data_IF_888937671126
#
_entry.id   IF_888937671126
#
_cell.length_a   1.000
_cell.length_b   1.000
_cell.length_c   1.000
_cell.angle_alpha   90.00
_cell.angle_beta   90.00
_cell.angle_gamma   90.00
#
_symmetry.space_group_name_H-M   'P 1'
#
loop_
_entity.id
_entity.type
_entity.pdbx_description
1 polymer ?
#
# COMPACT_ATOMS: atom_id res chain seq x y z
N UNK A 1 12.70 17.98 44.81
CA UNK A 1 12.38 16.15 43.80
C UNK A 1 11.18 16.71 43.12
N UNK A 2 11.65 16.99 41.63
CA UNK A 2 10.89 17.28 40.54
C UNK A 2 10.48 15.85 39.93
N UNK A 3 9.27 15.40 40.48
CA UNK A 3 8.38 14.68 39.51
C UNK A 3 7.91 15.63 38.45
N UNK A 4 8.01 15.55 36.75
CA UNK A 4 7.29 15.63 36.18
C UNK A 4 7.92 15.71 34.98
N UNK A 5 7.24 14.97 33.94
CA UNK A 5 7.23 15.19 32.35
C UNK A 5 7.88 13.59 31.40
N UNK A 6 7.70 12.63 31.86
CA UNK A 6 7.55 11.46 31.16
C UNK A 6 6.22 12.17 29.62
N UNK A 7 7.18 12.55 29.05
CA UNK A 7 6.62 12.99 27.40
C UNK A 7 5.04 11.43 27.56
N UNK A 8 3.49 12.36 27.47
CA UNK A 8 2.40 11.37 27.29
C UNK A 8 2.41 10.41 26.52
N UNK A 9 2.33 8.92 26.33
CA UNK A 9 2.30 8.03 25.68
C UNK A 9 1.57 8.70 24.31
N UNK A 10 2.46 8.12 23.50
CA UNK A 10 1.54 9.30 21.83
C UNK A 10 0.13 8.36 22.01
N UNK A 11 -0.75 9.20 21.68
CA UNK A 11 -1.65 8.85 21.36
C UNK A 11 -1.92 8.30 20.11
N UNK A 12 -3.25 7.22 20.67
CA UNK A 12 -3.49 6.09 18.96
C UNK A 12 -3.52 7.03 17.52
N UNK A 13 -3.36 6.51 16.53
CA UNK A 13 -3.36 7.33 15.05
C UNK A 13 -4.15 7.53 14.93
N UNK A 14 -5.80 6.95 15.49
CA UNK A 14 -7.13 7.16 15.47
C UNK A 14 -7.87 6.56 16.33
N UNK A 15 -8.93 7.61 16.58
CA UNK A 15 -10.24 7.13 17.70
C UNK A 15 -11.54 6.22 16.80
N UNK A 16 -12.00 5.65 17.49
CA UNK A 16 -13.10 4.97 16.93
C UNK A 16 -14.73 5.94 16.10
N UNK A 17 -14.53 7.56 16.97
CA UNK A 17 -15.38 8.33 16.10
C UNK A 17 -14.63 8.96 15.25
N UNK A 18 -13.10 8.95 14.30
CA UNK A 18 -12.67 9.30 13.15
C UNK A 18 -12.58 8.46 12.05
N UNK A 19 -12.63 6.65 12.96
CA UNK A 19 -12.90 5.35 12.07
C UNK A 19 -14.79 5.80 11.33
N UNK A 20 -14.83 6.32 12.34
CA UNK A 20 -16.69 5.75 11.69
C UNK A 20 -17.04 7.28 10.78
N UNK A 21 -16.48 8.00 11.05
CA UNK A 21 -16.58 9.53 10.20
C UNK A 21 -15.74 8.93 8.65
N UNK A 22 -14.79 8.23 8.96
CA UNK A 22 -14.40 7.66 7.69
C UNK A 22 -15.00 6.53 6.77
N UNK A 23 -15.99 5.52 7.90
CA UNK A 23 -17.12 4.58 7.11
C UNK A 23 -16.34 3.63 6.94
N UNK A 24 -15.15 3.27 8.13
CA UNK A 24 -14.27 2.31 8.03
C UNK A 24 -14.80 1.16 9.54
N UNK A 25 -15.01 0.03 8.46
CA UNK A 25 -16.09 -1.33 9.09
C UNK A 25 -15.74 -1.44 10.64
N UNK A 26 -17.14 -1.81 11.34
CA UNK A 26 -16.91 -2.00 12.74
C UNK A 26 -15.68 -2.65 13.49
N UNK A 27 -15.84 -3.92 12.69
CA UNK A 27 -15.44 -5.17 13.09
C UNK A 27 -14.60 -5.58 11.79
N UNK A 28 -13.32 -4.76 11.87
CA UNK A 28 -11.99 -5.48 11.25
C UNK A 28 -10.36 -5.22 11.26
N UNK A 29 -9.92 -6.01 11.07
CA UNK A 29 -8.38 -5.92 11.06
C UNK A 29 -7.87 -4.54 11.48
N UNK A 30 -7.78 -3.95 9.98
CA UNK A 30 -7.50 -2.67 9.72
C UNK A 30 -7.73 -1.29 10.83
N UNK A 31 -9.09 -1.24 11.50
CA UNK A 31 -9.93 -0.60 12.39
C UNK A 31 -9.37 -1.00 13.70
N UNK A 32 -8.65 -2.65 14.25
CA UNK A 32 -7.75 -2.65 15.54
C UNK A 32 -6.79 -1.94 15.22
N UNK A 33 -6.28 -2.37 13.73
CA UNK A 33 -4.47 -1.71 14.02
C UNK A 33 -4.30 -0.49 14.32
N UNK A 34 -5.45 0.74 13.58
CA UNK A 34 -5.12 1.67 13.29
C UNK A 34 -5.24 2.84 14.89
N UNK A 35 -6.23 1.86 15.85
CA UNK A 35 -6.77 2.27 17.04
C UNK A 35 -5.61 1.68 17.99
N UNK A 36 -4.60 1.01 17.74
CA UNK A 36 -3.75 0.67 18.33
C UNK A 36 -2.40 1.17 18.00
N UNK A 37 -1.89 1.50 16.56
CA UNK A 37 -0.74 1.87 16.69
C UNK A 37 -0.96 3.77 16.94
N UNK A 38 0.35 4.02 17.14
CA UNK A 38 0.77 5.35 17.75
C UNK A 38 1.00 5.95 16.85
N UNK A 39 0.54 7.48 17.08
CA UNK A 39 0.58 8.51 15.59
C UNK A 39 2.18 8.71 16.08
N UNK A 40 3.15 8.13 14.26
CA UNK A 40 3.83 8.71 13.82
C UNK A 40 4.29 10.34 13.85
N UNK A 41 5.46 10.60 14.45
CA UNK A 41 6.08 12.21 14.44
C UNK A 41 6.38 12.16 12.76
N UNK A 42 7.05 11.27 11.97
CA UNK A 42 7.17 11.54 10.64
C UNK A 42 5.54 12.22 9.29
N UNK A 43 6.31 12.53 8.68
CA UNK A 43 4.81 12.91 7.57
C UNK A 43 4.96 11.75 6.25
N UNK A 44 6.30 11.28 6.21
CA UNK A 44 6.09 10.20 5.10
C UNK A 44 6.93 8.68 5.40
N UNK A 45 5.54 7.76 5.55
CA UNK A 45 6.28 6.18 6.07
C UNK A 45 7.68 5.79 4.76
N UNK A 46 6.84 5.65 3.63
CA UNK A 46 7.96 5.54 2.68
C UNK A 46 7.77 6.53 1.41
N UNK A 47 8.48 6.36 0.45
CA UNK A 47 8.55 7.51 -0.81
C UNK A 47 7.17 7.78 -0.96
N UNK A 48 7.05 8.97 -1.15
CA UNK A 48 5.43 9.18 -1.65
C UNK A 48 4.46 8.88 -0.64
N UNK A 49 3.93 8.03 0.21
CA UNK A 49 3.28 7.55 1.17
C UNK A 49 2.92 8.62 2.29
N UNK A 50 2.24 8.83 2.57
CA UNK A 50 1.76 10.38 3.91
C UNK A 50 1.11 9.46 4.84
N UNK A 51 1.81 9.97 5.94
CA UNK A 51 0.91 9.26 7.20
C UNK A 51 -0.70 9.88 7.73
N UNK A 52 -1.50 9.73 7.95
CA UNK A 52 -2.88 10.35 7.79
C UNK A 52 -2.80 10.71 9.06
N UNK A 53 -2.44 12.27 9.13
CA UNK A 53 -2.62 13.31 10.46
C UNK A 53 -4.03 13.90 10.62
N UNK A 54 -4.04 14.63 8.94
CA UNK A 54 -5.05 15.12 8.89
C UNK A 54 -6.29 14.24 8.84
N UNK A 55 -7.24 14.01 10.11
CA UNK A 55 -8.59 12.69 10.02
C UNK A 55 -9.76 13.10 8.81
N UNK A 56 -9.66 14.48 8.94
CA UNK A 56 -10.95 14.70 7.65
C UNK A 56 -10.44 14.71 6.59
N UNK A 57 -9.10 14.91 6.48
CA UNK A 57 -8.45 14.60 5.02
C UNK A 57 -8.74 13.02 4.93
N UNK A 58 -8.15 12.12 5.44
CA UNK A 58 -8.40 10.96 5.93
C UNK A 58 -9.76 10.37 5.81
N UNK A 59 -11.05 10.80 6.09
CA UNK A 59 -12.34 10.61 5.57
C UNK A 59 -12.91 10.84 4.12
N UNK A 60 -12.21 11.90 3.71
CA UNK A 60 -12.58 12.51 2.36
C UNK A 60 -11.64 11.63 1.53
N UNK A 61 -11.11 11.41 2.02
CA UNK A 61 -10.52 10.09 0.62
C UNK A 61 -10.49 9.10 0.63
N UNK A 62 -11.44 8.54 1.76
CA UNK A 62 -11.89 7.39 1.43
C UNK A 62 -13.17 6.73 0.82
N UNK A 63 -12.65 6.36 -0.74
CA UNK A 63 -13.58 6.03 -1.39
C UNK A 63 -14.48 5.06 -1.56
N UNK A 64 -13.85 3.81 -1.25
CA UNK A 64 -14.43 2.80 -0.92
C UNK A 64 -15.39 2.29 0.09
N UNK A 65 -14.81 2.97 1.21
CA UNK A 65 -15.40 2.85 2.32
C UNK A 65 -17.32 3.53 2.42
N UNK A 66 -17.26 4.23 1.69
CA UNK A 66 -18.54 5.42 1.65
C UNK A 66 -19.25 4.78 0.06
N UNK A 67 -18.96 3.27 -0.02
CA UNK A 67 -20.07 2.68 -0.75
C UNK A 67 -20.68 1.81 0.02
N UNK A 68 -21.92 1.63 -0.59
CA UNK A 68 -22.34 0.54 0.22
C UNK A 68 -21.47 -0.96 0.12
N UNK A 69 -21.71 -1.90 0.93
CA UNK A 69 -20.77 -2.85 0.88
C UNK A 69 -21.43 -3.86 1.57
N UNK A 70 -21.64 -5.40 1.57
CA UNK A 70 -22.17 -6.47 2.18
C UNK A 70 -21.12 -6.49 3.78
N UNK A 71 -22.69 -7.05 4.89
CA UNK A 71 -22.46 -7.42 5.59
C UNK A 71 -20.92 -7.96 5.66
N UNK A 72 -20.94 -9.14 5.11
CA UNK A 72 -19.64 -9.89 5.53
C UNK A 72 -18.25 -9.55 4.84
N UNK A 73 -18.23 -8.39 4.08
CA UNK A 73 -17.55 -7.57 3.37
C UNK A 73 -16.70 -6.58 4.19
N UNK A 74 -15.33 -6.41 3.63
CA UNK A 74 -14.59 -5.65 4.09
C UNK A 74 -13.66 -4.85 3.10
N UNK A 75 -14.22 -3.50 2.70
CA UNK A 75 -13.97 -2.63 1.73
C UNK A 75 -12.48 -2.04 2.25
N UNK A 76 -11.95 -1.72 0.92
CA UNK A 76 -10.27 -1.61 0.80
C UNK A 76 -10.58 0.22 1.64
N UNK A 77 -9.79 0.10 3.07
CA UNK A 77 -9.48 0.81 3.43
C UNK A 77 -7.86 1.88 2.98
N UNK A 78 -8.04 3.06 2.54
CA UNK A 78 -6.51 3.70 2.33
C UNK A 78 -5.72 4.26 3.29
N UNK A 79 -5.00 3.37 3.87
CA UNK A 79 -4.14 3.66 4.68
C UNK A 79 -3.63 4.41 5.07
N UNK A 80 -2.61 4.82 3.65
CA UNK A 80 -0.93 6.00 3.17
C UNK A 80 -1.24 6.42 1.95
N UNK A 81 -1.68 7.77 2.08
CA UNK A 81 -1.86 8.35 0.83
C UNK A 81 -0.90 8.88 -0.31
N UNK A 82 -1.13 8.60 -1.81
CA UNK A 82 0.08 9.82 -2.45
C UNK A 82 -0.44 10.78 -2.51
N UNK A 83 -0.54 12.00 -1.76
CA UNK A 83 -0.70 13.25 -1.90
C UNK A 83 -1.23 13.63 -3.36
N UNK A 84 -2.01 14.52 -3.71
CA UNK A 84 -2.29 14.61 -5.10
C UNK A 84 -2.35 14.17 -6.13
N UNK A 85 -2.69 12.45 -5.65
CA UNK A 85 -1.99 12.04 -7.01
C UNK A 85 -3.54 10.54 -7.44
N UNK A 86 -4.29 10.56 -8.38
CA UNK A 86 -5.55 9.97 -8.43
C UNK A 86 -5.08 9.36 -9.93
N UNK A 87 -5.71 8.34 -10.12
CA UNK A 87 -5.74 7.35 -11.44
C UNK A 87 -6.88 7.06 -11.26
N UNK A 88 -7.11 7.20 -12.69
CA UNK A 88 -8.64 6.72 -13.06
C UNK A 88 -9.04 5.22 -12.96
N UNK A 89 -10.25 4.87 -12.36
CA UNK A 89 -11.15 3.76 -11.88
C UNK A 89 -10.80 2.78 -13.41
N UNK A 90 -9.23 2.07 -13.56
CA UNK A 90 -9.32 1.30 -14.56
C UNK A 90 -10.61 -0.49 -13.95
N UNK A 91 -10.33 -1.18 -14.86
CA UNK A 91 -10.45 -2.63 -15.02
C UNK A 91 -10.25 -3.13 -14.15
N UNK A 92 -8.77 -3.30 -13.87
CA UNK A 92 -7.88 -3.87 -12.55
C UNK A 92 -8.68 -3.42 -11.20
N UNK A 93 -8.27 -1.97 -10.89
CA UNK A 93 -8.81 -1.55 -9.57
C UNK A 93 -10.04 -1.82 -9.53
N UNK A 94 -11.38 -1.86 -10.54
CA UNK A 94 -12.99 -2.01 -10.39
C UNK A 94 -13.00 -3.31 -9.86
N UNK A 95 -11.71 -4.66 -10.90
CA UNK A 95 -12.62 -5.84 -10.19
C UNK A 95 -11.45 -6.16 -9.21
N UNK A 96 -10.66 -5.43 -8.35
CA UNK A 96 -9.81 -5.81 -7.05
C UNK A 96 -11.58 -4.65 -6.43
N UNK A 97 -11.21 -3.88 -6.18
CA UNK A 97 -12.15 -3.28 -4.98
C UNK A 97 -13.45 -3.76 -4.85
N UNK A 98 -14.05 -3.95 -6.07
CA UNK A 98 -15.59 -4.49 -6.27
C UNK A 98 -16.08 -5.83 -5.40
N UNK A 99 -14.70 -6.24 -4.74
CA UNK A 99 -15.34 -7.89 -4.07
C UNK A 99 -16.19 -7.97 -2.73
N UNK A 100 -15.60 -6.29 -2.57
CA UNK A 100 -16.63 -5.98 -1.19
C UNK A 100 -18.33 -5.47 -1.23
N UNK A 101 -18.27 -5.09 -2.72
CA UNK A 101 -19.60 -4.21 -3.25
C UNK A 101 -20.32 -4.74 -4.49
N UNK A 102 -21.42 -5.78 -4.10
CA UNK A 102 -22.48 -6.55 -5.01
C UNK A 102 -23.06 -5.07 -5.72
N UNK A 103 -23.65 -5.63 -6.77
CA UNK A 103 -24.47 -4.58 -7.38
C UNK A 103 -24.51 -3.20 -7.45
N UNK A 104 -23.36 -2.72 -6.97
CA UNK A 104 -22.64 -1.15 -6.83
C UNK A 104 -22.04 -0.88 -8.38
N UNK A 105 -23.03 0.16 -9.40
CA UNK A 105 -22.37 0.33 -10.78
C UNK A 105 -20.93 1.68 -9.92
N UNK A 106 -19.63 1.40 -10.34
CA UNK A 106 -18.85 2.16 -10.37
C UNK A 106 -18.72 2.32 -11.66
N UNK A 107 -18.30 3.89 -12.13
CA UNK A 107 -18.21 4.20 -13.00
C UNK A 107 -16.52 4.21 -13.83
N UNK A 108 -16.12 3.81 -14.88
CA UNK A 108 -14.74 3.93 -15.19
C UNK A 108 -14.46 5.46 -15.60
N UNK A 109 -13.02 5.73 -15.18
CA UNK A 109 -12.76 7.21 -15.18
C UNK A 109 -12.86 7.88 -14.31
N UNK A 110 -13.59 7.12 -13.07
CA UNK A 110 -13.65 8.00 -11.87
C UNK A 110 -12.43 8.27 -11.06
N UNK A 111 -11.83 9.49 -10.26
CA UNK A 111 -11.00 9.53 -9.88
C UNK A 111 -10.46 8.66 -8.42
N UNK A 112 -9.93 7.68 -8.50
CA UNK A 112 -9.41 6.86 -7.30
C UNK A 112 -8.36 7.85 -6.51
N UNK A 113 -7.85 7.65 -5.44
CA UNK A 113 -6.79 8.14 -4.56
C UNK A 113 -5.77 7.06 -5.21
N UNK A 114 -4.40 7.40 -5.15
CA UNK A 114 -3.41 6.64 -5.37
C UNK A 114 -2.47 6.15 -3.72
N UNK A 115 -1.98 5.18 -3.55
CA UNK A 115 -1.14 4.85 -2.37
C UNK A 115 -1.65 3.68 -1.55
N UNK A 116 -1.17 3.34 -0.45
CA UNK A 116 -1.81 1.90 0.16
C UNK A 116 -2.72 1.95 0.43
N UNK A 117 -3.69 0.63 0.19
CA UNK A 117 -4.98 0.36 0.71
C UNK A 117 -4.70 -1.38 1.76
N UNK A 118 -5.58 -1.44 2.20
CA UNK A 118 -5.83 -2.50 2.64
C UNK A 118 -6.53 -3.76 1.76
N UNK A 119 -6.21 -4.81 2.14
CA UNK A 119 -7.04 -5.63 1.22
C UNK A 119 -8.64 -5.49 1.22
N UNK A 120 -9.28 -5.41 0.10
CA UNK A 120 -10.84 -5.37 0.10
C UNK A 120 -10.98 -7.64 0.30
N UNK A 121 -11.65 -7.40 1.27
CA UNK A 121 -12.33 -9.19 1.54
C UNK A 121 -13.21 -9.50 2.02
N UNK A 122 -13.94 -10.79 1.21
CA UNK A 122 -15.42 -11.16 1.55
C UNK A 122 -15.01 -12.17 2.81
N UNK A 123 -15.96 -12.06 4.02
CA UNK A 123 -15.08 -13.20 4.77
C UNK A 123 -15.79 -14.38 4.83
N UNK A 124 -16.41 -14.87 3.98
CA UNK A 124 -16.85 -16.16 3.12
C UNK A 124 -16.10 -16.80 1.67
N UNK A 125 -14.96 -16.23 1.47
CA UNK A 125 -14.22 -16.88 0.52
C UNK A 125 -13.04 -17.61 1.02
N UNK A 126 -12.66 -18.12 0.34
CA UNK A 126 -11.60 -18.93 0.93
C UNK A 126 -9.84 -18.01 0.68
N UNK A 127 -9.18 -18.38 1.61
CA UNK A 127 -7.80 -17.73 1.64
C UNK A 127 -7.57 -16.28 1.74
N UNK A 128 -8.51 -16.11 2.39
CA UNK A 128 -8.96 -14.38 2.45
C UNK A 128 -7.90 -13.69 3.48
N UNK A 129 -7.91 -12.58 3.32
CA UNK A 129 -6.34 -12.34 4.51
C UNK A 129 -6.81 -10.32 4.80
N UNK A 130 -7.30 -10.29 5.79
CA UNK A 130 -7.54 -9.09 5.96
C UNK A 130 -6.40 -7.96 6.37
N UNK A 131 -5.31 -8.90 6.97
CA UNK A 131 -3.89 -8.11 6.98
C UNK A 131 -3.23 -7.93 5.73
N UNK A 132 -3.79 -8.33 4.39
CA UNK A 132 -3.49 -8.02 3.47
C UNK A 132 -3.38 -6.63 2.73
N UNK A 133 -2.98 -5.78 1.57
CA UNK A 133 -2.82 -4.94 1.53
C UNK A 133 -2.66 -4.65 -0.45
N UNK A 134 -2.69 -3.67 -0.70
CA UNK A 134 -2.93 -3.51 -1.66
C UNK A 134 -2.43 -2.27 -2.52
N UNK A 135 -0.94 -2.20 -3.02
CA UNK A 135 -0.43 -0.59 -3.54
C UNK A 135 -0.99 -0.35 -5.00
N UNK A 136 -1.81 0.92 -4.93
CA UNK A 136 -2.34 1.74 -6.24
C UNK A 136 -1.32 2.62 -6.16
N UNK A 137 -0.94 2.32 -8.33
CA UNK A 137 -0.03 3.58 -8.47
C UNK A 137 -0.61 4.55 -9.40
N UNK A 138 0.17 5.56 -9.60
CA UNK A 138 -0.49 6.23 -10.75
C UNK A 138 -0.06 6.37 -11.73
N UNK A 139 1.04 4.96 -11.95
CA UNK A 139 1.34 4.86 -13.35
C UNK A 139 1.09 3.32 -13.45
N UNK A 140 1.51 2.69 -14.76
CA UNK A 140 1.59 1.35 -14.78
C UNK A 140 2.81 0.75 -14.77
N UNK A 141 2.62 -0.66 -14.24
CA UNK A 141 3.77 -1.12 -13.82
C UNK A 141 4.50 -1.81 -15.48
N UNK A 142 5.36 -2.23 -15.64
CA UNK A 142 5.89 -2.57 -16.61
C UNK A 142 5.03 -2.28 -18.04
N UNK A 143 5.25 -0.72 -18.66
CA UNK A 143 4.13 -0.32 -19.68
C UNK A 143 4.89 -1.06 -21.00
N UNK A 144 5.97 -1.43 -21.08
CA UNK A 144 6.34 -2.26 -22.56
C UNK A 144 5.95 -3.69 -22.92
N UNK A 145 5.74 -3.43 -24.37
CA UNK A 145 5.45 -4.88 -24.73
C UNK A 145 6.10 -5.72 -25.02
N UNK A 146 7.97 -5.43 -24.57
CA UNK A 146 9.12 -6.23 -24.62
C UNK A 146 9.18 -7.38 -23.61
N UNK A 147 9.77 -8.19 -23.43
CA UNK A 147 9.89 -9.37 -22.02
C UNK A 147 10.96 -8.36 -21.57
N UNK A 148 10.51 -7.71 -20.93
CA UNK A 148 11.32 -7.09 -20.00
C UNK A 148 11.65 -7.92 -18.48
N UNK A 149 13.37 -9.00 -18.76
CA UNK A 149 13.64 -9.41 -18.34
C UNK A 149 13.85 -8.36 -16.76
N UNK A 150 13.77 -7.25 -17.30
CA UNK A 150 14.20 -6.19 -15.80
C UNK A 150 13.27 -5.38 -15.00
N UNK A 151 11.83 -5.83 -15.22
CA UNK A 151 10.77 -5.49 -14.51
C UNK A 151 11.17 -6.14 -13.15
N UNK A 152 9.96 -5.26 -12.12
CA UNK A 152 9.53 -5.62 -11.02
C UNK A 152 9.04 -7.10 -11.28
N UNK A 153 9.52 -8.09 -10.42
CA UNK A 153 8.74 -9.34 -9.97
C UNK A 153 8.25 -9.91 -8.63
N UNK A 154 7.54 -10.24 -8.70
CA UNK A 154 6.55 -11.21 -7.68
C UNK A 154 7.19 -11.97 -6.92
N UNK A 155 6.56 -12.25 -5.80
CA UNK A 155 7.54 -13.43 -4.56
C UNK A 155 7.86 -14.39 -5.61
N UNK A 156 7.16 -15.28 -6.44
CA UNK A 156 7.06 -16.47 -7.13
C UNK A 156 8.94 -16.33 -8.42
N UNK A 157 9.22 -15.21 -8.57
CA UNK A 157 9.91 -14.86 -9.22
C UNK A 157 9.39 -14.68 -10.91
N UNK A 158 7.99 -14.55 -10.84
CA UNK A 158 7.22 -14.11 -12.33
C UNK A 158 7.80 -12.54 -12.57
N UNK A 159 7.66 -12.06 -13.13
CA UNK A 159 7.45 -10.28 -13.55
C UNK A 159 5.70 -10.49 -13.07
N UNK A 160 5.79 -9.12 -12.51
CA UNK A 160 4.20 -8.34 -12.38
C UNK A 160 4.07 -8.08 -13.87
N UNK A 161 2.49 -7.96 -14.30
CA UNK A 161 1.57 -8.04 -15.03
C UNK A 161 1.76 -6.92 -15.96
N UNK A 162 2.23 -6.66 -17.01
CA UNK A 162 2.42 -5.27 -17.87
C UNK A 162 1.04 -4.70 -17.59
N UNK A 163 1.34 -3.50 -17.84
CA UNK A 163 0.00 -2.63 -17.27
C UNK A 163 -0.69 -2.49 -15.98
N UNK A 164 0.35 -3.42 -14.93
CA UNK A 164 -0.67 -3.44 -13.73
C UNK A 164 -0.35 -2.20 -12.82
N UNK A 165 -1.31 -1.64 -12.24
CA UNK A 165 -1.34 -0.75 -11.01
C UNK A 165 -0.93 -1.02 -9.80
N UNK A 166 -1.20 -2.32 -9.38
CA UNK A 166 -1.63 -2.94 -8.00
C UNK A 166 -1.26 -3.95 -7.85
N UNK A 167 -0.02 -5.22 -8.66
CA UNK A 167 0.70 -5.71 -8.44
C UNK A 167 1.86 -5.80 -7.30
N UNK A 168 2.37 -4.65 -7.48
CA UNK A 168 3.59 -4.62 -6.87
C UNK A 168 3.36 -5.33 -5.56
N UNK A 169 4.85 -5.83 -4.76
CA UNK A 169 4.77 -6.48 -3.48
C UNK A 169 3.55 -7.68 -3.23
N UNK A 170 2.84 -8.13 -4.43
CA UNK A 170 2.07 -9.59 -4.25
C UNK A 170 2.87 -10.41 -4.45
N UNK A 171 1.93 -11.66 -3.78
CA UNK A 171 2.32 -13.24 -4.31
C UNK A 171 2.13 -13.25 -5.87
N UNK A 172 3.03 -14.19 -6.18
CA UNK A 172 2.79 -14.35 -7.61
C UNK A 172 1.76 -15.92 -7.45
N UNK A 173 1.42 -16.41 -8.68
CA UNK A 173 0.31 -17.44 -8.53
C UNK A 173 0.25 -18.36 -7.60
N UNK A 174 1.51 -18.91 -6.96
CA UNK A 174 1.49 -19.96 -6.26
C UNK A 174 2.72 -19.47 -4.88
N UNK A 175 2.09 -19.84 -3.60
CA UNK A 175 2.93 -19.47 -2.13
C UNK A 175 2.68 -20.56 -1.67
N UNK A 176 4.25 -20.98 -1.14
CA UNK A 176 4.16 -22.96 -0.87
C UNK A 176 3.54 -22.45 0.77
N UNK A 177 2.84 -23.38 0.98
CA UNK A 177 1.81 -23.37 2.26
C UNK A 177 1.00 -21.95 2.44
N UNK A 178 -0.06 -21.40 1.42
CA UNK A 178 -0.48 -20.61 1.65
C UNK A 178 -1.77 -19.82 1.13
N UNK A 179 -1.96 -21.28 -0.51
CA UNK A 179 -2.88 -20.86 -1.11
C UNK A 179 -2.36 -20.40 -2.11
N UNK A 180 -3.98 -20.40 -3.45
CA UNK A 180 -3.82 -19.67 -4.62
C UNK A 180 -4.53 -17.90 -4.38
N UNK A 181 -2.83 -17.44 -4.73
CA UNK A 181 -3.59 -15.57 -4.70
C UNK A 181 -4.00 -15.14 -3.52
N UNK A 182 -3.80 -15.56 -2.64
CA UNK A 182 -3.64 -14.78 -1.44
C UNK A 182 -3.03 -13.90 -1.22
N UNK A 183 -3.23 -12.48 -0.54
CA UNK A 183 -2.81 -10.79 -0.47
C UNK A 183 -1.62 -11.54 0.77
N UNK A 184 -0.58 -10.49 0.11
CA UNK A 184 0.92 -10.25 1.18
C UNK A 184 0.24 -9.47 2.24
N UNK A 185 0.58 -10.00 3.39
CA UNK A 185 0.51 -9.13 4.79
C UNK A 185 1.32 -7.99 4.48
N UNK A 186 0.61 -6.59 5.42
CA UNK A 186 1.23 -5.84 6.04
C UNK A 186 2.88 -5.92 6.45
N UNK A 187 2.15 -6.81 7.24
CA UNK A 187 3.60 -6.97 8.52
C UNK A 187 4.84 -7.32 7.40
N UNK A 188 5.02 -7.86 6.32
CA UNK A 188 6.34 -8.38 5.35
C UNK A 188 6.21 -7.24 4.94
N UNK A 189 5.44 -6.55 4.07
CA UNK A 189 5.50 -4.78 3.75
C UNK A 189 6.25 -4.14 4.32
N UNK A 190 5.87 -3.98 6.03
CA UNK A 190 6.59 -3.35 6.57
C UNK A 190 8.17 -3.50 7.35
N UNK A 191 8.21 -5.13 7.18
CA UNK A 191 9.36 -5.58 7.67
C UNK A 191 10.42 -5.38 6.35
N UNK A 192 9.84 -5.34 5.06
CA UNK A 192 10.77 -4.96 3.86
C UNK A 192 11.07 -3.48 3.70
N UNK A 193 10.22 -2.63 4.05
CA UNK A 193 10.43 -1.35 4.29
C UNK A 193 11.51 -0.47 5.27
N UNK A 194 11.43 -1.33 6.36
CA UNK A 194 12.57 -0.93 6.98
C UNK A 194 14.04 -1.66 6.94
N UNK A 195 14.09 -2.98 6.04
CA UNK A 195 15.58 -3.49 5.27
C UNK A 195 15.52 -2.30 4.39
N UNK A 196 14.81 -1.17 3.59
CA UNK A 196 15.22 -0.30 2.64
C UNK A 196 15.65 0.84 3.49
N UNK A 197 15.46 0.95 4.24
CA UNK A 197 15.53 2.26 4.72
C UNK A 197 16.84 2.27 6.00
N UNK A 198 17.17 0.59 6.80
CA UNK A 198 18.43 0.53 7.21
C UNK A 198 19.91 0.30 6.27
N UNK A 199 19.41 -0.44 4.86
CA UNK A 199 20.14 -0.87 4.08
C UNK A 199 20.84 0.16 3.20
N UNK A 200 20.52 1.80 3.71
CA UNK A 200 20.55 3.12 3.14
C UNK A 200 20.28 3.15 1.69
N UNK A 201 19.15 2.49 1.04
CA UNK A 201 18.09 2.27 -0.52
C UNK A 201 17.32 3.40 -0.26
N UNK A 202 16.21 3.76 0.82
CA UNK A 202 15.50 5.33 1.52
C UNK A 202 16.33 5.68 2.52
N UNK A 203 16.52 6.84 2.00
CA UNK A 203 17.33 8.23 2.75
C UNK A 203 15.94 8.83 3.77
N UNK A 204 16.37 8.46 4.75
CA UNK A 204 15.21 9.48 5.67
C UNK A 204 15.90 10.90 6.20
N UNK A 205 14.97 11.81 6.09
CA UNK A 205 15.11 12.83 5.87
C UNK A 205 14.08 13.52 7.50
N UNK A 206 13.95 15.05 7.76
CA UNK A 206 12.93 15.56 8.73
C UNK A 206 11.86 14.61 8.53
N UNK A 207 11.09 15.11 7.46
CA UNK A 207 9.55 14.76 7.19
C UNK A 207 9.64 13.29 7.19
N UNK A 208 10.72 12.35 7.43
CA UNK A 208 10.18 10.88 7.07
C UNK A 208 10.98 10.36 6.26
N UNK A 209 10.86 9.33 5.33
CA UNK A 209 11.32 8.88 4.22
C UNK A 209 11.30 9.89 2.81
N UNK A 210 12.44 10.26 2.61
CA UNK A 210 12.86 11.08 1.43
C UNK A 210 12.05 10.77 0.11
N UNK A 211 11.74 11.79 -0.56
CA UNK A 211 10.76 11.59 -2.06
C UNK A 211 11.90 11.12 -2.93
N UNK A 212 11.73 9.73 -3.54
CA UNK A 212 12.09 9.03 -4.19
C UNK A 212 10.43 8.82 -5.05
N UNK A 213 11.14 10.32 -6.17
CA UNK A 213 8.98 10.46 -6.62
C UNK A 213 8.61 8.99 -7.16
N UNK A 214 7.44 8.55 -6.85
CA UNK A 214 6.42 7.22 -7.22
C UNK A 214 6.88 7.27 -8.43
N UNK A 215 6.95 8.33 -9.53
CA UNK A 215 7.09 8.61 -10.69
C UNK A 215 8.90 8.26 -11.39
N UNK A 216 9.57 7.82 -10.47
CA UNK A 216 10.89 7.59 -11.04
C UNK A 216 11.94 7.26 -9.97
N UNK A 217 11.79 5.50 -10.10
CA UNK A 217 12.94 4.78 -8.78
C UNK A 217 11.87 4.84 -7.79
N UNK A 218 11.41 3.76 -7.34
CA UNK A 218 11.32 2.92 -6.47
C UNK A 218 12.47 2.15 -5.99
N UNK A 219 13.66 2.43 -5.70
CA UNK A 219 14.75 2.44 -5.38
C UNK A 219 14.67 1.09 -4.73
N UNK A 220 14.69 -0.19 -4.92
CA UNK A 220 14.43 -1.70 -4.34
C UNK A 220 15.79 -2.20 -4.44
N UNK A 221 17.29 -1.60 -4.63
CA UNK A 221 18.46 -1.88 -5.05
C UNK A 221 18.96 -2.41 -3.85
N UNK A 222 19.43 -3.94 -3.85
CA UNK A 222 20.40 -4.22 -2.78
C UNK A 222 21.66 -3.73 -2.49
N UNK A 223 22.23 -3.34 -1.35
CA UNK A 223 23.59 -2.78 -1.64
C UNK A 223 24.81 -3.85 -1.92
N UNK A 224 25.49 -3.48 -2.82
CA UNK A 224 26.57 -4.72 -3.50
C UNK A 224 26.91 -4.69 -4.62
N UNK A 225 26.48 -4.16 -5.39
CA UNK A 225 26.65 -3.90 -6.94
C UNK A 225 27.07 -2.44 -7.22
N UNK A 226 28.19 -2.31 -7.75
CA UNK A 226 28.99 -0.26 -8.65
C UNK A 226 28.85 -1.07 -9.57
N UNK A 227 28.34 0.35 -10.10
CA UNK A 227 28.03 0.44 -11.57
C UNK A 227 28.51 1.75 -11.99
N UNK A 228 29.00 2.30 -12.27
CA UNK A 228 29.37 3.88 -13.02
C UNK A 228 28.83 4.18 -13.66
N UNK A 229 28.35 5.68 -14.01
CA UNK A 229 27.56 6.17 -14.81
C UNK A 229 28.39 6.19 -16.28
N UNK A 230 27.63 5.60 -17.57
CA UNK A 230 27.75 6.35 -18.42
C UNK A 230 26.55 6.16 -19.14
N UNK A 231 26.28 7.20 -19.84
CA UNK A 231 24.86 7.70 -20.30
C UNK A 231 23.52 6.66 -20.67
N UNK A 232 22.41 7.13 -20.49
CA UNK A 232 21.55 6.85 -21.01
C UNK A 232 20.39 5.57 -20.64
N UNK A 233 19.90 5.81 -19.54
CA UNK A 233 18.56 5.39 -18.81
C UNK A 233 17.94 3.89 -18.65
N UNK A 234 18.85 3.18 -18.05
CA UNK A 234 17.94 1.51 -17.73
C UNK A 234 18.67 1.49 -16.48
N UNK A 235 17.68 0.79 -15.75
CA UNK A 235 17.58 0.27 -14.55
C UNK A 235 16.68 -0.82 -13.91
N UNK A 236 17.54 -2.12 -13.57
CA UNK A 236 16.98 -3.56 -13.30
C UNK A 236 17.11 -3.48 -12.12
N UNK A 237 15.65 -3.90 -11.47
CA UNK A 237 16.06 -5.01 -10.29
C UNK A 237 14.79 -5.79 -9.76
N UNK A 238 15.78 -6.30 -9.00
CA UNK A 238 15.17 -8.15 -8.72
C UNK A 238 14.80 -8.00 -7.21
N UNK A 239 13.77 -8.49 -6.79
CA UNK A 239 13.38 -8.94 -5.50
C UNK A 239 13.19 -9.88 -4.83
N UNK A 240 14.24 -10.54 -3.94
CA UNK A 240 13.84 -11.68 -2.85
C UNK A 240 13.13 -11.46 -2.00
N UNK A 241 11.63 -12.17 -1.97
CA UNK A 241 10.98 -12.05 -0.64
C UNK A 241 11.47 -13.83 -0.06
N UNK A 242 12.22 -14.32 0.83
CA UNK A 242 12.00 -15.04 1.52
C UNK A 242 10.98 -15.12 2.65
#
# INVERSE_FOLDING_TARGET
>A
MLRDSLLPISAPLFTSAELDAAAVPQECFIRSLLRRVKSPRFRFIAPGLEVPHDKEAFARRQRFTNIPHEKDSIPGVLLFAAPDRLVDLNFEIRRLFSIAHKNVSMNDNDPVPTGLYSEPVRRGDYDMEEAGFRLVFPFALRPGFFRDEEGARMSDWRPVTSGSSTELFQHGYFHPFGGERRSQRLESLFERWIVLVESGVWTVGKDGVEEGSINSEMRIGVPGMNIRSHQAGEISISLMCS
#
